data_IF_902899717582
#
_entry.id   IF_902899717582
#
_cell.length_a   1.000
_cell.length_b   1.000
_cell.length_c   1.000
_cell.angle_alpha   90.00
_cell.angle_beta   90.00
_cell.angle_gamma   90.00
#
_symmetry.space_group_name_H-M   'P 1'
#
loop_
_entity.id
_entity.type
_entity.pdbx_description
1 polymer ?
#
# COMPACT_ATOMS: atom_id res chain seq x y z
N UNK A 1 71.00 47.12 -102.58
CA UNK A 1 71.26 45.93 -102.82
C UNK A 1 69.84 45.15 -102.06
N UNK A 2 69.10 44.57 -103.07
CA UNK A 2 68.18 43.52 -102.89
C UNK A 2 66.96 43.63 -102.57
N UNK A 3 65.71 44.23 -103.49
CA UNK A 3 64.83 44.33 -103.79
C UNK A 3 63.38 43.14 -102.62
N UNK A 4 62.96 42.76 -102.01
CA UNK A 4 61.50 42.21 -102.35
C UNK A 4 60.14 42.99 -101.31
N UNK A 5 59.57 43.57 -102.12
CA UNK A 5 57.89 44.02 -102.18
C UNK A 5 56.89 42.83 -102.61
N UNK A 6 56.47 42.48 -101.91
CA UNK A 6 55.13 41.67 -102.42
C UNK A 6 53.72 42.39 -101.64
N UNK A 7 53.09 43.09 -102.41
CA UNK A 7 51.95 43.64 -102.57
C UNK A 7 50.78 42.41 -102.42
N UNK A 8 49.74 43.01 -101.80
CA UNK A 8 48.57 42.16 -101.64
C UNK A 8 47.33 42.94 -101.70
N UNK A 9 46.69 43.20 -103.06
CA UNK A 9 45.49 44.36 -102.88
C UNK A 9 44.28 43.24 -102.99
N UNK A 10 43.63 43.30 -101.94
CA UNK A 10 42.32 43.06 -102.27
C UNK A 10 40.93 44.16 -102.27
N UNK A 11 40.16 44.61 -103.38
CA UNK A 11 39.53 45.40 -103.25
C UNK A 11 38.30 45.60 -102.74
N UNK A 12 37.33 46.44 -101.98
CA UNK A 12 36.23 46.73 -101.49
C UNK A 12 34.91 46.07 -102.14
N UNK A 13 34.13 45.63 -101.34
CA UNK A 13 32.66 45.81 -101.92
C UNK A 13 31.69 46.24 -100.62
N UNK A 14 31.42 47.76 -100.90
CA UNK A 14 30.28 47.66 -99.51
C UNK A 14 28.58 47.75 -100.34
N UNK A 15 28.32 47.26 -99.77
CA UNK A 15 26.50 47.31 -100.04
C UNK A 15 26.03 47.08 -98.71
N UNK A 16 25.65 48.62 -98.33
CA UNK A 16 24.65 49.03 -96.78
C UNK A 16 23.74 48.74 -97.00
N UNK A 17 22.85 48.33 -95.89
CA UNK A 17 21.30 48.59 -95.76
C UNK A 17 21.36 48.64 -93.68
N UNK A 18 20.42 49.10 -93.87
CA UNK A 18 20.76 49.40 -91.76
C UNK A 18 19.22 48.71 -91.83
N UNK A 19 19.74 47.19 -90.97
CA UNK A 19 18.50 46.93 -89.95
C UNK A 19 18.93 47.45 -88.57
N UNK A 20 19.30 47.79 -87.29
CA UNK A 20 19.24 48.41 -86.20
C UNK A 20 18.13 47.95 -85.49
N UNK A 21 18.24 46.84 -85.11
CA UNK A 21 17.27 46.21 -84.25
C UNK A 21 17.57 44.61 -82.85
N UNK A 22 18.65 44.58 -83.30
CA UNK A 22 19.40 43.10 -82.40
C UNK A 22 20.45 43.18 -81.30
N UNK A 23 21.30 44.65 -81.39
CA UNK A 23 22.51 44.19 -79.93
C UNK A 23 22.27 44.47 -78.97
N UNK A 24 21.30 45.77 -78.91
CA UNK A 24 20.56 46.12 -77.79
C UNK A 24 19.53 45.42 -76.81
N UNK A 25 19.01 44.50 -77.51
CA UNK A 25 18.43 43.30 -76.94
C UNK A 25 19.52 42.01 -76.54
N UNK A 26 20.21 41.56 -76.67
CA UNK A 26 21.05 41.03 -76.75
C UNK A 26 22.09 41.27 -75.70
N UNK A 27 22.81 42.98 -75.45
CA UNK A 27 23.02 43.26 -74.49
C UNK A 27 22.22 42.93 -72.97
N UNK A 28 21.23 44.30 -73.16
CA UNK A 28 20.26 43.91 -71.99
C UNK A 28 19.74 42.20 -71.59
N UNK A 29 19.97 41.29 -72.42
CA UNK A 29 19.71 39.92 -71.94
C UNK A 29 20.49 39.64 -71.44
N UNK A 30 21.87 40.12 -71.59
CA UNK A 30 23.07 39.56 -70.85
C UNK A 30 23.42 40.38 -69.68
N UNK A 31 23.20 41.74 -69.45
CA UNK A 31 23.14 41.97 -68.32
C UNK A 31 22.01 41.88 -67.39
N UNK A 32 21.03 41.19 -67.63
CA UNK A 32 19.96 40.51 -66.79
C UNK A 32 20.14 39.30 -66.35
N UNK A 33 20.97 38.67 -67.12
CA UNK A 33 21.82 37.04 -66.66
C UNK A 33 22.80 37.29 -65.38
N UNK A 34 23.46 38.62 -65.93
CA UNK A 34 24.59 38.73 -64.92
C UNK A 34 23.73 38.96 -63.59
N UNK A 35 22.86 40.04 -63.15
CA UNK A 35 22.21 40.20 -61.56
C UNK A 35 21.40 38.90 -61.16
N UNK A 36 20.83 38.30 -62.31
CA UNK A 36 20.46 37.18 -61.49
C UNK A 36 21.56 36.33 -60.87
N UNK A 37 22.18 35.99 -61.36
CA UNK A 37 23.51 35.02 -61.60
C UNK A 37 23.75 36.02 -59.80
N UNK A 38 24.57 37.26 -59.71
CA UNK A 38 24.50 38.20 -58.72
C UNK A 38 23.64 38.00 -57.29
N UNK A 39 22.28 37.74 -57.75
CA UNK A 39 21.50 37.47 -56.96
C UNK A 39 21.16 36.22 -55.93
N UNK A 40 21.54 34.96 -57.49
CA UNK A 40 21.81 33.34 -56.72
C UNK A 40 22.68 33.09 -56.12
N UNK A 41 23.90 34.04 -56.15
CA UNK A 41 25.25 33.75 -55.62
C UNK A 41 24.76 34.34 -54.13
N UNK A 42 24.48 35.74 -53.83
CA UNK A 42 24.00 36.46 -52.47
C UNK A 42 23.12 35.30 -51.93
N UNK A 43 22.20 34.83 -52.56
CA UNK A 43 20.88 33.59 -52.22
C UNK A 43 21.67 32.51 -51.29
N UNK A 44 22.55 31.81 -52.08
CA UNK A 44 23.80 30.64 -51.84
C UNK A 44 24.34 31.01 -50.52
N UNK A 45 25.11 32.15 -50.27
CA UNK A 45 26.11 32.62 -49.29
C UNK A 45 24.81 32.65 -48.07
N UNK A 46 24.06 33.23 -47.82
CA UNK A 46 22.68 33.52 -47.03
C UNK A 46 22.27 31.83 -46.66
N UNK A 47 21.78 31.22 -47.23
CA UNK A 47 21.13 29.37 -47.28
C UNK A 47 22.54 28.75 -46.51
N UNK A 48 24.13 29.38 -46.86
CA UNK A 48 25.41 28.95 -46.21
C UNK A 48 25.41 28.95 -44.86
N UNK A 49 25.37 30.16 -44.49
CA UNK A 49 25.43 30.84 -43.54
C UNK A 49 24.54 30.14 -42.48
N UNK A 50 23.27 30.12 -42.94
CA UNK A 50 21.76 29.96 -41.87
C UNK A 50 22.45 28.05 -41.51
N UNK A 51 22.69 27.41 -43.08
CA UNK A 51 22.97 25.69 -42.40
C UNK A 51 24.22 25.91 -41.91
N UNK A 52 25.20 26.43 -41.49
CA UNK A 52 26.56 26.45 -40.22
C UNK A 52 25.72 27.07 -39.18
N UNK A 53 25.11 28.07 -38.51
CA UNK A 53 24.12 28.15 -37.71
C UNK A 53 23.96 26.85 -37.15
N UNK A 54 22.70 26.36 -38.26
CA UNK A 54 21.78 25.44 -37.85
C UNK A 54 22.75 24.09 -37.48
N UNK A 55 23.80 23.88 -37.95
CA UNK A 55 24.66 22.62 -37.70
C UNK A 55 25.80 23.19 -36.70
N UNK A 56 25.93 24.21 -36.05
CA UNK A 56 26.23 24.91 -34.36
C UNK A 56 25.07 24.39 -33.23
N UNK A 57 24.48 24.76 -33.90
CA UNK A 57 22.77 24.85 -32.41
C UNK A 57 22.44 23.44 -32.39
N UNK A 58 22.58 22.07 -33.66
CA UNK A 58 22.46 20.94 -33.63
C UNK A 58 23.70 20.55 -32.91
N UNK A 59 25.18 20.42 -33.10
CA UNK A 59 25.63 20.33 -32.36
C UNK A 59 26.03 20.47 -31.11
N UNK A 60 26.22 21.61 -30.47
CA UNK A 60 25.66 21.80 -28.89
C UNK A 60 24.49 21.28 -28.07
N UNK A 61 23.06 20.60 -29.06
CA UNK A 61 22.27 20.19 -28.40
C UNK A 61 22.51 18.50 -28.08
N UNK A 62 23.19 18.20 -28.96
CA UNK A 62 23.21 16.69 -29.35
C UNK A 62 24.43 16.61 -28.50
N UNK A 63 25.83 17.08 -28.48
CA UNK A 63 26.68 16.72 -27.84
C UNK A 63 26.93 17.07 -26.45
N UNK A 64 26.48 18.07 -25.74
CA UNK A 64 26.35 18.67 -24.46
C UNK A 64 25.27 18.36 -23.64
N UNK A 65 24.33 18.56 -24.30
CA UNK A 65 22.85 18.73 -24.09
C UNK A 65 22.53 16.95 -23.72
N UNK A 66 22.27 16.54 -24.31
CA UNK A 66 21.82 15.22 -25.17
C UNK A 66 22.45 14.42 -24.57
N UNK A 67 23.68 14.17 -24.72
CA UNK A 67 24.51 13.28 -24.08
C UNK A 67 24.64 13.13 -23.18
N UNK A 68 24.53 14.56 -22.02
CA UNK A 68 24.24 14.35 -20.64
C UNK A 68 23.75 13.79 -19.98
N UNK A 69 21.92 14.14 -20.82
CA UNK A 69 21.07 13.69 -19.84
C UNK A 69 20.59 11.77 -20.13
N UNK A 70 21.52 11.71 -21.11
CA UNK A 70 21.34 10.04 -21.69
C UNK A 70 22.14 9.21 -21.00
N UNK A 71 23.53 9.76 -20.66
CA UNK A 71 24.83 8.96 -19.95
C UNK A 71 24.68 9.50 -18.25
N UNK A 72 24.05 10.39 -18.45
CA UNK A 72 24.32 10.89 -16.29
C UNK A 72 23.04 10.56 -15.80
N UNK A 73 21.90 11.47 -16.61
CA UNK A 73 20.88 11.83 -15.33
C UNK A 73 20.19 10.51 -15.63
N UNK A 74 20.13 9.93 -16.91
CA UNK A 74 18.96 9.05 -17.14
C UNK A 74 19.06 7.39 -16.28
N UNK A 75 20.29 7.22 -16.50
CA UNK A 75 20.92 5.88 -14.98
C UNK A 75 20.87 6.40 -13.61
N UNK A 76 21.00 7.95 -13.18
CA UNK A 76 20.79 7.97 -12.39
C UNK A 76 19.57 8.40 -11.71
N UNK A 77 18.32 8.55 -12.39
CA UNK A 77 16.98 8.49 -12.28
C UNK A 77 16.73 7.43 -12.34
N UNK A 78 16.87 6.28 -12.97
CA UNK A 78 16.81 5.09 -13.30
C UNK A 78 16.74 3.94 -11.73
N UNK A 79 18.66 4.26 -11.40
CA UNK A 79 18.58 3.54 -10.17
C UNK A 79 17.89 4.18 -8.99
N UNK A 80 17.85 5.59 -8.66
CA UNK A 80 16.55 6.15 -7.85
C UNK A 80 15.37 5.49 -7.93
N UNK A 81 14.37 5.29 -8.96
CA UNK A 81 13.09 4.86 -9.20
C UNK A 81 13.15 3.43 -8.37
N UNK A 82 14.62 2.50 -8.96
CA UNK A 82 14.65 1.02 -8.74
C UNK A 82 14.94 1.13 -6.95
N UNK A 83 15.50 1.70 -6.51
CA UNK A 83 15.26 1.74 -4.98
C UNK A 83 14.31 2.50 -4.64
N UNK A 84 13.36 3.43 -4.92
CA UNK A 84 12.23 3.54 -4.52
C UNK A 84 11.16 2.68 -4.35
N UNK A 85 11.18 1.88 -5.66
CA UNK A 85 10.39 0.70 -5.89
C UNK A 85 10.39 -0.61 -5.22
N UNK A 86 11.70 -1.09 -4.56
CA UNK A 86 12.13 -1.47 -3.48
C UNK A 86 11.98 -1.53 -1.96
N UNK A 87 12.15 0.08 -1.98
CA UNK A 87 11.51 0.33 -0.60
C UNK A 87 9.91 0.29 -0.41
N UNK A 88 9.21 0.24 -1.22
CA UNK A 88 7.89 0.80 -1.61
C UNK A 88 7.50 -1.34 -1.49
N UNK A 89 7.99 -1.92 -1.93
CA UNK A 89 7.54 -3.23 -2.12
C UNK A 89 7.93 -4.40 -0.55
N UNK A 90 9.31 -3.22 -0.23
CA UNK A 90 9.66 -3.70 1.28
C UNK A 90 8.13 -3.30 2.36
N UNK A 91 8.21 -1.74 2.57
CA UNK A 91 6.75 -1.17 3.41
C UNK A 91 5.29 -2.28 2.86
N UNK A 92 5.08 -2.46 1.53
CA UNK A 92 3.94 -3.16 1.48
C UNK A 92 4.26 -5.03 1.63
N UNK A 93 5.21 -5.35 1.83
CA UNK A 93 5.34 -6.83 2.85
C UNK A 93 5.06 -6.73 3.89
N UNK A 94 5.79 -5.47 4.59
CA UNK A 94 5.84 -4.98 6.10
C UNK A 94 3.98 -4.91 6.52
N UNK A 95 3.24 -3.84 5.90
CA UNK A 95 1.69 -3.77 5.69
C UNK A 95 1.21 -4.80 5.73
N UNK A 96 1.54 -5.88 4.91
CA UNK A 96 0.94 -7.54 5.07
C UNK A 96 1.00 -8.06 5.86
N UNK A 97 2.52 -8.10 6.44
CA UNK A 97 2.49 -8.73 7.61
C UNK A 97 1.74 -8.49 9.32
N UNK A 98 1.67 -7.46 9.35
CA UNK A 98 1.07 -6.67 9.97
C UNK A 98 -0.49 -6.80 10.12
N UNK A 99 -1.03 -6.76 9.07
CA UNK A 99 -2.50 -7.05 8.79
C UNK A 99 -2.71 -8.60 9.35
N UNK A 100 -1.81 -9.79 8.64
CA UNK A 100 -2.09 -10.88 9.19
C UNK A 100 -1.79 -11.01 10.78
N UNK A 101 -0.91 -10.22 11.32
CA UNK A 101 -1.12 -10.63 12.92
C UNK A 101 -2.29 -10.06 13.46
N UNK A 102 -2.81 -8.54 13.18
CA UNK A 102 -3.71 -8.28 13.50
C UNK A 102 -4.96 -8.78 13.46
N UNK A 103 -5.23 -9.80 11.94
CA UNK A 103 -6.13 -10.64 12.07
C UNK A 103 -6.25 -11.97 12.85
N UNK A 104 -5.07 -12.22 12.81
CA UNK A 104 -4.54 -13.90 14.49
C UNK A 104 -5.26 -12.92 15.62
N UNK A 105 -5.28 -11.80 15.54
CA UNK A 105 -5.14 -11.23 17.25
C UNK A 105 -6.08 -10.51 17.54
N UNK A 106 -7.58 -10.57 16.66
CA UNK A 106 -9.24 -10.30 16.24
C UNK A 106 -9.36 -11.84 16.85
N UNK A 107 -9.29 -12.76 15.76
CA UNK A 107 -9.76 -13.92 16.00
C UNK A 107 -9.15 -14.60 17.45
N UNK A 108 -8.21 -14.33 18.25
CA UNK A 108 -7.90 -14.48 19.48
C UNK A 108 -8.83 -13.84 20.48
N UNK A 109 -9.02 -12.37 20.38
CA UNK A 109 -9.18 -12.07 20.91
C UNK A 109 -11.08 -12.26 21.24
N UNK A 110 -11.67 -12.38 20.10
CA UNK A 110 -12.86 -13.34 19.91
C UNK A 110 -13.14 -14.72 20.74
N UNK A 111 -12.38 -15.52 20.82
CA UNK A 111 -12.34 -16.56 21.71
C UNK A 111 -12.12 -16.66 23.06
N UNK A 112 -11.38 -15.25 23.30
CA UNK A 112 -11.67 -14.93 24.97
C UNK A 112 -12.69 -14.77 25.23
N UNK A 113 -13.33 -13.79 24.08
CA UNK A 113 -14.71 -12.58 24.49
C UNK A 113 -15.35 -14.71 24.90
N UNK A 114 -15.87 -14.84 24.21
CA UNK A 114 -16.53 -16.46 23.97
C UNK A 114 -16.75 -17.10 25.16
N UNK A 115 -15.26 -17.74 25.75
CA UNK A 115 -14.54 -18.40 26.60
C UNK A 115 -15.26 -17.43 27.75
N UNK A 116 -14.85 -15.84 27.94
CA UNK A 116 -15.81 -15.41 28.87
C UNK A 116 -16.88 -15.38 29.21
N UNK A 117 -17.84 -15.14 28.03
CA UNK A 117 -19.15 -15.18 28.22
C UNK A 117 -19.41 -16.33 28.91
N UNK A 118 -19.30 -18.02 28.56
CA UNK A 118 -19.50 -18.81 28.98
C UNK A 118 -19.21 -19.26 30.66
N UNK A 119 -17.69 -18.83 30.72
CA UNK A 119 -17.45 -18.43 32.12
C UNK A 119 -18.38 -18.01 33.30
N UNK A 120 -18.51 -16.84 32.54
CA UNK A 120 -19.62 -15.97 33.22
C UNK A 120 -21.21 -16.86 33.92
N UNK A 121 -21.58 -17.40 32.91
CA UNK A 121 -22.56 -18.15 32.87
C UNK A 121 -22.47 -19.11 33.99
N UNK A 122 -21.09 -20.06 34.07
CA UNK A 122 -21.23 -21.19 34.72
C UNK A 122 -21.02 -20.13 36.15
N UNK A 123 -20.04 -19.06 36.30
CA UNK A 123 -20.14 -18.79 37.39
C UNK A 123 -21.54 -18.22 37.94
N UNK A 124 -22.85 -17.83 37.41
CA UNK A 124 -23.58 -17.58 37.82
C UNK A 124 -24.64 -18.48 37.95
N UNK A 125 -24.78 -19.71 37.79
CA UNK A 125 -25.07 -20.78 37.96
C UNK A 125 -24.52 -21.37 39.09
N UNK A 126 -23.66 -21.95 39.21
CA UNK A 126 -22.73 -21.97 40.34
C UNK A 126 -23.24 -21.31 42.01
N UNK A 127 -23.14 -19.80 41.31
CA UNK A 127 -23.77 -19.10 42.70
C UNK A 127 -25.18 -19.37 42.80
N UNK A 128 -25.80 -19.63 42.21
CA UNK A 128 -27.74 -20.07 42.61
C UNK A 128 -27.38 -21.43 42.97
N UNK A 129 -26.60 -22.02 42.49
CA UNK A 129 -26.54 -23.64 43.09
C UNK A 129 -26.05 -23.52 44.87
N UNK A 130 -24.70 -23.29 45.05
CA UNK A 130 -24.91 -22.61 46.22
C UNK A 130 -25.34 -21.90 47.28
N UNK A 131 -26.86 -21.11 46.46
CA UNK A 131 -27.66 -20.30 47.54
C UNK A 131 -28.85 -21.53 47.76
N UNK A 132 -28.78 -22.59 46.67
CA UNK A 132 -29.96 -23.50 47.64
C UNK A 132 -29.15 -24.21 48.61
N UNK A 133 -28.30 -24.75 47.81
CA UNK A 133 -27.99 -25.66 48.76
C UNK A 133 -27.64 -25.28 50.53
N UNK A 134 -26.79 -23.82 50.75
CA UNK A 134 -27.07 -23.52 52.13
C UNK A 134 -28.57 -23.07 52.74
N UNK A 135 -29.73 -22.97 51.54
CA UNK A 135 -30.76 -23.23 51.90
C UNK A 135 -31.33 -24.49 52.83
N UNK A 136 -30.97 -25.57 51.87
CA UNK A 136 -31.29 -26.69 52.22
C UNK A 136 -30.63 -27.10 53.41
N UNK A 137 -29.35 -26.78 53.70
CA UNK A 137 -28.61 -27.35 54.65
C UNK A 137 -29.06 -26.77 55.71
N UNK A 138 -29.63 -25.22 55.92
CA UNK A 138 -29.93 -24.61 56.68
C UNK A 138 -31.48 -25.21 57.54
N UNK A 139 -32.77 -26.13 56.76
CA UNK A 139 -33.34 -26.84 56.85
C UNK A 139 -33.12 -28.07 57.35
N UNK A 140 -32.24 -28.61 56.90
CA UNK A 140 -31.52 -30.11 57.47
C UNK A 140 -31.07 -29.81 59.12
N UNK A 141 -30.27 -28.50 58.89
CA UNK A 141 -29.94 -28.12 60.23
C UNK A 141 -31.00 -28.12 61.67
N UNK A 142 -32.09 -27.61 61.06
CA UNK A 142 -33.22 -27.80 61.98
C UNK A 142 -34.13 -28.91 62.10
N UNK A 143 -34.20 -30.03 61.19
CA UNK A 143 -34.42 -31.24 61.33
C UNK A 143 -33.68 -31.50 62.26
N UNK A 144 -32.45 -31.84 61.95
CA UNK A 144 -31.58 -32.43 62.77
C UNK A 144 -31.40 -32.30 64.58
N UNK A 145 -31.84 -30.86 64.71
CA UNK A 145 -31.99 -30.38 66.33
C UNK A 145 -33.33 -30.73 66.87
N UNK A 146 -34.29 -30.45 65.87
CA UNK A 146 -35.91 -30.92 66.51
C UNK A 146 -35.62 -32.60 66.23
N UNK A 147 -35.49 -33.42 65.88
CA UNK A 147 -35.21 -35.00 65.80
C UNK A 147 -34.22 -35.35 67.46
N UNK A 148 -33.15 -34.74 67.35
CA UNK A 148 -31.88 -34.66 68.69
C UNK A 148 -32.83 -34.33 70.00
N UNK A 149 -33.94 -33.10 69.98
CA UNK A 149 -34.58 -32.89 71.33
C UNK A 149 -35.65 -33.71 71.25
N UNK A 150 -36.32 -34.60 70.69
CA UNK A 150 -37.07 -35.79 70.70
C UNK A 150 -36.61 -36.89 71.22
N UNK A 151 -35.83 -37.18 70.17
CA UNK A 151 -34.52 -38.50 71.42
C UNK A 151 -34.73 -38.43 72.26
N UNK A 152 -34.00 -37.22 72.80
CA UNK A 152 -33.65 -36.94 74.41
C UNK A 152 -34.86 -37.26 75.21
N UNK A 153 -35.84 -36.57 74.74
CA UNK A 153 -37.28 -36.85 75.34
C UNK A 153 -37.92 -37.97 75.72
N UNK A 154 -37.31 -38.75 74.54
CA UNK A 154 -38.03 -40.05 74.42
C UNK A 154 -37.03 -41.20 75.45
N UNK A 155 -35.99 -40.81 75.93
CA UNK A 155 -34.69 -41.38 76.48
C UNK A 155 -35.36 -40.98 78.06
N UNK A 156 -35.88 -40.05 78.31
CA UNK A 156 -35.94 -39.55 79.56
C UNK A 156 -37.43 -40.36 80.05
N UNK A 157 -38.54 -40.22 78.79
CA UNK A 157 -39.77 -41.49 79.06
C UNK A 157 -39.35 -42.40 78.96
N UNK A 158 -38.48 -43.41 78.53
CA UNK A 158 -37.90 -44.75 78.83
C UNK A 158 -37.09 -44.97 80.19
N UNK A 159 -36.61 -43.84 80.75
CA UNK A 159 -35.70 -43.87 81.55
C UNK A 159 -36.72 -44.03 82.80
N UNK A 160 -37.57 -43.22 82.43
CA UNK A 160 -39.08 -43.18 83.88
C UNK A 160 -40.06 -43.76 83.80
N UNK A 161 -40.16 -44.60 82.63
CA UNK A 161 -41.30 -45.44 82.91
C UNK A 161 -40.59 -46.58 83.27
N UNK A 162 -39.22 -46.87 83.54
CA UNK A 162 -38.21 -48.11 83.48
C UNK A 162 -38.28 -48.51 85.59
N UNK A 163 -38.03 -46.86 85.78
CA UNK A 163 -38.39 -46.63 87.29
C UNK A 163 -39.71 -47.12 87.88
N UNK A 164 -40.55 -46.31 87.05
CA UNK A 164 -41.97 -47.05 87.77
C UNK A 164 -42.32 -48.24 87.71
N UNK A 165 -42.12 -49.07 86.79
CA UNK A 165 -42.43 -50.75 86.53
C UNK A 165 -41.18 -50.96 87.64
N UNK A 166 -40.00 -50.98 88.41
CA UNK A 166 -39.04 -51.35 89.13
C UNK A 166 -40.00 -50.70 90.47
N UNK A 167 -40.71 -49.78 90.60
CA UNK A 167 -41.47 -49.35 91.99
C UNK A 167 -42.53 -50.71 92.33
N UNK A 168 -43.29 -50.47 91.10
CA UNK A 168 -44.66 -51.14 91.45
C UNK A 168 -44.05 -52.61 91.12
N UNK A 169 -43.10 -53.57 90.90
CA UNK A 169 -42.89 -54.76 91.10
C UNK A 169 -42.34 -54.90 92.53
N UNK A 170 -41.73 -53.83 93.18
CA UNK A 170 -41.52 -53.88 94.64
C UNK A 170 -42.55 -53.48 95.86
N UNK A 171 -43.54 -53.00 95.45
CA UNK A 171 -44.46 -52.73 96.10
C UNK A 171 -45.77 -54.20 95.80
N UNK A 172 -45.44 -54.91 94.60
CA UNK A 172 -46.30 -56.15 94.43
C UNK A 172 -45.61 -57.57 95.10
N UNK A 173 -44.27 -57.16 95.49
CA UNK A 173 -43.55 -58.57 96.70
C UNK A 173 -43.75 -57.88 97.72
N UNK A 174 -44.42 -56.91 98.86
CA UNK A 174 -44.23 -56.99 100.24
C UNK A 174 -45.84 -56.19 99.97
N UNK A 175 -47.15 -57.26 99.86
CA UNK A 175 -48.73 -56.56 100.47
C UNK A 175 -48.45 -56.44 102.12
N UNK A 176 -48.13 -55.04 102.28
CA UNK A 176 -48.41 -54.47 103.29
C UNK A 176 -49.87 -54.96 103.25
N UNK A 177 -49.97 -56.23 104.57
CA UNK A 177 -51.13 -56.18 105.63
C UNK A 177 -51.18 -55.45 106.67
N UNK A 178 -52.26 -54.16 106.52
CA UNK A 178 -52.61 -53.42 107.76
C UNK A 178 -53.60 -54.10 108.37
N UNK A 179 -54.02 -54.63 109.27
CA UNK A 179 -55.17 -55.00 110.89
C UNK A 179 -56.42 -54.82 110.29
#
# INVERSE_FOLDING_TARGET
MGYQICTFTCVYLSTGFIRKASSENFISNHEKRIKKLEELKSEIQKCKIERDELSRILDLYVNDGLNYRLSVELPMLKSQHEMRTMDMHKMTNWISDAMEKYKELTQENNSYRIRNFHLLNECNELKKNVRILMNENRKLLVEQTELQASCEEGKRFCEEASKTIYTADIESLCPVTFE
#
